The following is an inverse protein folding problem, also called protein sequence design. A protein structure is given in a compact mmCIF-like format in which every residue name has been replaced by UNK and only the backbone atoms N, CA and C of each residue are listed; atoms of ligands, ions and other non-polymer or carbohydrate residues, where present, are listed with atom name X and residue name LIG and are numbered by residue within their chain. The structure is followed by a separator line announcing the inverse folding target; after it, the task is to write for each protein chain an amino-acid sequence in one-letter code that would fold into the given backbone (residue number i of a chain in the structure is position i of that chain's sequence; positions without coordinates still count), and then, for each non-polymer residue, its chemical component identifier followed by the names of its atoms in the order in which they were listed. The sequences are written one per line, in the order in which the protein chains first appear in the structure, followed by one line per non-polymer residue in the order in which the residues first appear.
data_IF_315703554823
#
_entry.id   IF_315703554823
#
_cell.length_a   1.000
_cell.length_b   1.000
_cell.length_c   1.000
_cell.angle_alpha   90.00
_cell.angle_beta   90.00
_cell.angle_gamma   90.00
#
_symmetry.space_group_name_H-M   'P 1'
#
loop_
_entity.id
_entity.type
_entity.pdbx_description
1 polymer ?
#
# COMPACT_ATOMS: atom_id res chain seq x y z
N UNK A 1 35.26 -9.16 8.49
CA UNK A 1 35.67 -7.67 7.22
C UNK A 1 33.90 -7.95 6.87
N UNK A 2 33.29 -6.32 7.42
CA UNK A 2 32.78 -5.39 6.89
C UNK A 2 32.10 -6.15 5.53
N UNK A 3 30.34 -5.68 5.26
CA UNK A 3 29.74 -6.01 4.20
C UNK A 3 30.17 -5.26 2.60
N UNK A 4 30.50 -5.16 1.67
CA UNK A 4 30.27 -4.31 0.83
C UNK A 4 29.17 -3.27 1.03
N UNK A 5 29.60 -1.84 0.55
CA UNK A 5 28.40 -0.54 0.45
C UNK A 5 27.94 -1.06 -0.68
N UNK A 6 26.35 -1.45 -0.68
CA UNK A 6 25.44 -1.67 -1.62
C UNK A 6 25.35 -0.38 -2.77
N UNK A 7 25.34 -0.75 -3.96
CA UNK A 7 25.02 0.57 -5.03
C UNK A 7 23.60 0.56 -5.38
N UNK A 8 22.74 1.72 -5.33
CA UNK A 8 21.72 1.94 -5.45
C UNK A 8 21.05 1.37 -7.07
N UNK A 9 21.79 1.54 -8.04
CA UNK A 9 21.53 0.84 -9.24
C UNK A 9 21.26 -0.38 -9.19
N UNK A 10 21.95 -1.42 -8.22
CA UNK A 10 21.65 -2.80 -8.43
C UNK A 10 20.45 -3.03 -7.90
N UNK A 11 19.58 -2.12 -7.36
CA UNK A 11 18.40 -2.16 -6.73
C UNK A 11 17.35 -1.85 -7.50
N UNK A 12 17.91 -1.22 -8.77
CA UNK A 12 17.14 -0.68 -9.93
C UNK A 12 16.29 0.87 -8.91
N UNK A 13 17.25 1.49 -7.87
CA UNK A 13 17.01 2.78 -7.09
C UNK A 13 17.40 3.59 -7.51
N UNK A 14 17.09 5.27 -8.17
CA UNK A 14 18.05 6.53 -8.15
C UNK A 14 18.55 6.89 -7.14
N UNK A 15 19.73 7.17 -7.41
CA UNK A 15 20.72 8.54 -6.50
C UNK A 15 19.31 10.59 -6.46
N UNK A 16 18.35 10.21 -7.71
CA UNK A 16 18.21 11.28 -7.91
C UNK A 16 16.18 11.41 -7.35
N UNK A 17 15.85 10.61 -7.44
CA UNK A 17 14.67 10.11 -7.41
C UNK A 17 14.03 9.14 -6.28
N UNK A 18 15.27 8.10 -5.65
CA UNK A 18 14.63 7.71 -5.20
C UNK A 18 14.07 6.03 -5.66
N UNK A 19 12.73 5.83 -5.01
CA UNK A 19 12.34 3.99 -5.74
C UNK A 19 11.43 4.92 -6.85
N UNK A 20 11.35 5.95 -7.29
CA UNK A 20 10.78 6.04 -8.32
C UNK A 20 11.71 5.64 -9.74
N UNK A 21 11.06 5.68 -10.90
CA UNK A 21 11.49 4.56 -12.07
C UNK A 21 12.56 5.93 -12.45
N UNK A 22 13.75 5.29 -12.93
CA UNK A 22 14.64 6.31 -13.55
C UNK A 22 13.75 7.05 -15.27
N UNK A 23 13.27 6.20 -15.60
CA UNK A 23 12.28 6.91 -16.88
C UNK A 23 10.69 7.07 -16.22
N UNK A 24 10.40 7.87 -16.96
CA UNK A 24 8.82 8.39 -16.87
C UNK A 24 8.05 7.07 -17.05
N UNK A 25 6.98 6.77 -15.89
CA UNK A 25 5.59 6.17 -16.23
C UNK A 25 5.36 5.95 -17.55
N UNK A 26 5.02 4.90 -18.32
CA UNK A 26 4.46 5.02 -19.75
C UNK A 26 2.95 5.64 -18.98
N UNK A 27 2.35 6.46 -20.15
CA UNK A 27 1.11 7.03 -20.19
C UNK A 27 0.27 6.44 -20.98
N UNK A 28 0.49 5.82 -21.55
CA UNK A 28 -0.73 4.36 -22.33
C UNK A 28 0.36 3.54 -23.20
N UNK A 29 -0.27 2.19 -23.33
CA UNK A 29 1.08 1.37 -24.13
C UNK A 29 0.69 1.44 -25.58
N UNK A 30 1.64 1.12 -26.16
CA UNK A 30 2.08 1.62 -27.55
C UNK A 30 1.09 0.55 -28.17
N UNK A 31 0.89 -0.86 -28.26
CA UNK A 31 0.64 -1.96 -29.22
C UNK A 31 -1.12 -1.63 -28.99
N UNK A 32 -1.83 -1.31 -30.08
CA UNK A 32 -3.07 -1.46 -30.16
C UNK A 32 -3.97 -2.41 -29.31
N UNK A 33 -2.99 -3.13 -29.74
CA UNK A 33 -3.98 -5.18 -28.72
C UNK A 33 -4.61 -4.90 -27.50
N UNK A 34 -3.33 -3.77 -27.10
CA UNK A 34 -4.00 -3.36 -25.80
C UNK A 34 -4.69 -2.23 -24.98
N UNK A 35 -5.53 -1.89 -26.25
CA UNK A 35 -6.37 -0.47 -26.35
C UNK A 35 -7.78 -1.04 -25.15
N UNK A 36 -8.03 -1.54 -25.47
CA UNK A 36 -9.42 -1.99 -24.37
C UNK A 36 -9.28 -1.94 -23.02
N UNK A 37 -8.00 -2.37 -22.94
CA UNK A 37 -7.98 -1.79 -21.30
C UNK A 37 -7.53 -0.70 -20.84
N UNK A 38 -6.83 0.21 -21.89
CA UNK A 38 -6.47 1.35 -21.79
C UNK A 38 -7.82 2.34 -21.84
N UNK A 39 -9.28 2.16 -22.85
CA UNK A 39 -10.40 2.27 -22.75
C UNK A 39 -11.29 2.00 -21.92
N UNK A 40 -10.91 0.91 -21.05
CA UNK A 40 -11.84 0.93 -20.02
C UNK A 40 -11.29 1.92 -18.62
N UNK A 41 -9.62 1.55 -18.44
CA UNK A 41 -9.30 2.42 -17.53
C UNK A 41 -9.05 4.01 -17.81
N UNK A 42 -9.17 4.95 -19.39
CA UNK A 42 -10.17 5.68 -19.23
C UNK A 42 -11.58 6.08 -19.37
N UNK A 43 -12.20 5.07 -18.89
CA UNK A 43 -13.45 5.76 -18.24
C UNK A 43 -14.33 5.32 -16.96
N UNK A 44 -12.90 4.89 -16.52
CA UNK A 44 -13.01 3.74 -15.32
C UNK A 44 -14.27 4.87 -14.33
N UNK A 45 -13.99 6.24 -14.24
CA UNK A 45 -14.62 6.73 -13.57
C UNK A 45 -16.53 6.78 -13.73
N UNK A 46 -16.57 7.06 -14.66
CA UNK A 46 -17.83 7.22 -15.38
C UNK A 46 -18.34 5.86 -15.04
N UNK A 47 -17.60 4.37 -15.67
CA UNK A 47 -18.07 2.96 -15.16
C UNK A 47 -18.49 2.75 -14.01
N UNK A 48 -17.58 3.22 -13.06
CA UNK A 48 -18.14 3.06 -11.65
C UNK A 48 -19.02 3.85 -10.79
N UNK A 49 -19.41 5.14 -11.20
CA UNK A 49 -20.53 6.03 -10.73
C UNK A 49 -21.62 5.87 -11.82
N UNK A 50 -21.74 5.22 -12.85
CA UNK A 50 -23.03 4.59 -13.99
C UNK A 50 -23.61 2.64 -13.27
N UNK A 51 -22.50 2.20 -12.40
CA UNK A 51 -22.11 0.79 -12.08
C UNK A 51 -22.63 0.29 -13.44
N UNK A 52 -21.89 0.11 -14.47
CA UNK A 52 -21.31 -0.45 -15.69
C UNK A 52 -20.20 -1.39 -15.48
N UNK A 53 -19.06 -0.75 -15.01
CA UNK A 53 -17.98 -1.40 -14.84
C UNK A 53 -17.80 -3.05 -14.81
N UNK A 54 -18.27 -3.92 -14.25
CA UNK A 54 -18.58 -5.24 -14.19
C UNK A 54 -19.16 -5.81 -15.28
N UNK A 55 -20.02 -5.34 -15.78
CA UNK A 55 -20.84 -5.25 -16.93
C UNK A 55 -20.04 -5.31 -18.27
N UNK A 56 -18.93 -4.41 -18.48
CA UNK A 56 -18.52 -4.10 -19.20
C UNK A 56 -17.20 -4.95 -19.13
N UNK A 57 -16.22 -5.21 -18.01
CA UNK A 57 -15.02 -6.08 -17.76
C UNK A 57 -15.26 -7.57 -17.98
N UNK A 58 -16.60 -7.80 -17.68
CA UNK A 58 -17.14 -9.64 -18.22
C UNK A 58 -17.45 -9.96 -19.36
N UNK A 59 -17.56 -8.51 -20.20
CA UNK A 59 -17.51 -8.90 -21.84
C UNK A 59 -16.36 -8.71 -22.62
N UNK A 60 -15.04 -7.83 -21.72
CA UNK A 60 -13.81 -8.28 -22.04
C UNK A 60 -13.16 -9.57 -22.80
N UNK A 61 -12.50 -9.58 -24.02
CA UNK A 61 -11.97 -10.79 -24.50
C UNK A 61 -10.55 -11.00 -22.74
N UNK A 62 -9.85 -12.26 -22.77
CA UNK A 62 -8.83 -12.25 -22.48
C UNK A 62 -7.84 -11.66 -22.98
N UNK A 63 -6.83 -10.95 -22.68
CA UNK A 63 -5.91 -10.85 -23.58
C UNK A 63 -4.31 -10.96 -23.01
N UNK A 64 -3.94 -11.78 -24.13
CA UNK A 64 -2.42 -11.97 -23.89
C UNK A 64 -1.41 -10.88 -23.25
N UNK A 65 -0.42 -11.45 -22.57
CA UNK A 65 0.68 -10.51 -21.87
C UNK A 65 1.82 -10.54 -22.57
N UNK A 66 1.67 -11.25 -23.75
CA UNK A 66 3.62 -12.29 -24.54
C UNK A 66 3.50 -10.69 -25.38
N UNK A 67 2.68 -9.45 -26.24
CA UNK A 67 3.45 -8.48 -26.41
C UNK A 67 3.50 -7.88 -25.83
N UNK A 68 3.72 -7.57 -24.19
CA UNK A 68 4.45 -6.55 -23.51
C UNK A 68 5.85 -6.86 -23.53
N UNK A 69 6.67 -5.97 -24.48
CA UNK A 69 8.59 -6.36 -24.75
C UNK A 69 8.99 -5.32 -23.16
N UNK A 70 8.46 -4.12 -23.33
CA UNK A 70 9.55 -3.13 -22.13
C UNK A 70 8.84 -3.05 -21.09
N UNK A 71 10.16 -3.47 -19.78
CA UNK A 71 9.79 -3.10 -18.24
C UNK A 71 9.07 -2.25 -17.95
N UNK A 72 8.50 -1.02 -18.67
CA UNK A 72 7.74 0.21 -18.59
C UNK A 72 6.10 -0.05 -19.40
N UNK A 73 6.05 -0.91 -20.05
CA UNK A 73 4.69 -1.66 -20.84
C UNK A 73 4.33 -2.41 -19.95
N UNK A 74 5.18 -3.31 -18.87
CA UNK A 74 4.68 -4.28 -17.94
C UNK A 74 4.04 -3.45 -16.63
N UNK A 75 5.11 -2.68 -16.17
CA UNK A 75 4.37 -1.72 -15.13
C UNK A 75 2.95 -1.10 -15.27
N UNK A 76 2.71 -0.50 -16.33
CA UNK A 76 1.53 -0.11 -17.10
C UNK A 76 0.50 -0.67 -17.46
N UNK A 77 1.11 -1.52 -18.00
CA UNK A 77 -0.18 -2.91 -17.54
C UNK A 77 -0.85 -3.44 -16.54
N UNK A 78 0.24 -3.68 -15.07
CA UNK A 78 0.08 -4.32 -14.31
C UNK A 78 -0.71 -2.66 -13.74
N UNK A 79 -0.77 -1.13 -13.59
CA UNK A 79 -1.34 -0.63 -12.83
C UNK A 79 -3.05 -0.25 -13.60
N UNK A 80 -3.21 -0.81 -14.68
CA UNK A 80 -4.59 -0.96 -15.67
C UNK A 80 -5.22 -1.65 -14.88
N UNK A 81 -4.56 -2.89 -14.79
CA UNK A 81 -5.45 -4.27 -14.48
C UNK A 81 -5.21 -3.84 -12.73
N UNK A 82 -4.69 -3.37 -12.05
CA UNK A 82 -4.99 -3.50 -10.57
C UNK A 82 -6.36 -2.28 -10.29
N UNK A 83 -6.29 -1.24 -11.66
CA UNK A 83 -7.28 -0.08 -10.91
C UNK A 83 -8.76 -0.70 -11.74
N UNK A 84 -8.81 -1.65 -12.58
CA UNK A 84 -9.62 -2.67 -13.23
C UNK A 84 -9.85 -3.28 -11.97
N UNK A 85 -9.39 -4.36 -11.33
CA UNK A 85 -9.31 -5.07 -10.37
C UNK A 85 -10.12 -4.45 -9.26
N UNK A 86 -9.65 -3.51 -8.77
CA UNK A 86 -9.89 -2.95 -7.63
C UNK A 86 -11.65 -1.79 -7.75
N UNK A 87 -11.45 -1.33 -8.92
CA UNK A 87 -12.86 -0.83 -9.35
C UNK A 87 -13.91 -1.94 -9.37
N UNK A 88 -13.45 -3.18 -10.01
CA UNK A 88 -14.32 -4.36 -10.09
C UNK A 88 -15.25 -5.02 -8.76
N UNK A 89 -14.19 -5.28 -7.81
CA UNK A 89 -14.01 -5.65 -6.61
C UNK A 89 -15.19 -4.66 -5.63
N UNK A 90 -14.41 -3.25 -5.39
CA UNK A 90 -14.79 -2.44 -4.40
C UNK A 90 -16.34 -1.57 -5.00
N UNK A 91 -16.25 -1.42 -6.52
CA UNK A 91 -17.13 -0.24 -7.02
C UNK A 91 -18.44 -0.87 -7.64
N UNK A 92 -18.97 -2.15 -7.20
CA UNK A 92 -20.23 -2.30 -6.89
C UNK A 92 -21.18 -1.95 -5.98
N UNK A 93 -22.25 -2.65 -6.06
CA UNK A 93 -23.33 -2.06 -4.51
C UNK A 93 -22.74 -2.71 -3.28
N UNK A 94 -22.25 -3.93 -3.60
CA UNK A 94 -21.48 -4.71 -2.30
C UNK A 94 -20.03 -5.52 -3.21
N UNK A 95 -19.20 -5.36 -2.82
CA UNK A 95 -17.82 -5.69 -2.79
C UNK A 95 -18.09 -7.77 -3.56
N UNK A 96 -17.12 -7.60 -4.57
CA UNK A 96 -17.18 -8.95 -5.48
C UNK A 96 -16.09 -9.95 -4.97
N UNK A 97 -16.23 -10.86 -4.52
CA UNK A 97 -15.35 -11.87 -4.28
C UNK A 97 -15.21 -13.07 -5.35
N UNK A 98 -14.85 -13.01 -6.59
CA UNK A 98 -14.77 -13.60 -7.70
C UNK A 98 -13.99 -12.42 -9.08
N UNK A 99 -12.63 -12.51 -9.07
CA UNK A 99 -12.41 -11.41 -10.11
C UNK A 99 -12.60 -12.00 -11.44
N UNK A 100 -13.22 -11.74 -12.25
CA UNK A 100 -12.97 -12.37 -14.00
C UNK A 100 -12.31 -12.69 -14.51
N UNK A 101 -11.95 -13.69 -15.30
CA UNK A 101 -10.97 -14.13 -16.82
C UNK A 101 -10.14 -12.81 -16.81
N UNK A 102 -10.97 -12.19 -17.54
CA UNK A 102 -10.20 -10.78 -18.60
C UNK A 102 -9.64 -9.85 -17.56
N UNK A 103 -9.72 -10.44 -16.58
CA UNK A 103 -8.58 -9.40 -15.33
C UNK A 103 -7.50 -10.20 -14.69
N UNK A 104 -8.27 -11.51 -13.94
CA UNK A 104 -7.51 -12.62 -13.11
C UNK A 104 -6.35 -12.81 -13.95
N UNK A 105 -6.17 -13.57 -15.12
CA UNK A 105 -5.38 -14.53 -15.61
C UNK A 105 -4.48 -13.33 -16.08
N UNK A 106 -4.31 -12.09 -16.69
CA UNK A 106 -3.61 -10.86 -17.22
C UNK A 106 -2.83 -10.96 -16.23
N UNK A 107 -3.64 -10.34 -14.88
CA UNK A 107 -3.24 -9.69 -13.84
C UNK A 107 -1.79 -10.29 -13.45
N UNK A 108 -2.73 -12.02 -12.92
CA UNK A 108 -1.73 -12.92 -12.23
C UNK A 108 -0.38 -13.06 -13.06
N UNK A 109 -0.31 -13.10 -14.73
CA UNK A 109 0.58 -13.21 -15.51
C UNK A 109 2.22 -11.71 -15.06
N UNK A 110 1.38 -10.90 -15.19
CA UNK A 110 1.80 -9.46 -15.01
C UNK A 110 2.77 -9.66 -13.75
N UNK A 111 1.82 -9.67 -12.66
CA UNK A 111 2.02 -9.58 -11.01
C UNK A 111 3.58 -10.70 -11.12
N UNK A 112 3.38 -12.15 -12.06
CA UNK A 112 4.85 -12.56 -11.90
C UNK A 112 5.58 -12.31 -12.40
N UNK A 113 5.55 -11.88 -13.60
CA UNK A 113 6.70 -11.12 -14.35
C UNK A 113 7.37 -10.04 -13.58
N UNK A 114 6.85 -9.23 -12.81
CA UNK A 114 7.34 -8.12 -11.73
C UNK A 114 7.61 -8.30 -11.16
N UNK A 115 7.51 -9.54 -10.01
CA UNK A 115 7.71 -10.13 -9.04
C UNK A 115 6.62 -9.30 -7.81
N UNK A 116 5.47 -9.03 -8.16
CA UNK A 116 4.54 -7.73 -7.24
C UNK A 116 3.66 -9.24 -6.76
N UNK A 117 3.02 -8.74 -6.07
CA UNK A 117 0.97 -9.15 -5.83
C UNK A 117 0.22 -8.86 -6.78
N UNK A 118 -0.74 -9.69 -6.92
CA UNK A 118 -1.85 -8.94 -7.51
C UNK A 118 -2.78 -8.66 -7.30
N UNK A 119 -2.11 -7.33 -6.74
CA UNK A 119 -3.07 -6.19 -6.08
C UNK A 119 -3.17 -4.78 -6.47
N UNK A 120 -3.61 -3.37 -5.89
CA UNK A 120 -3.18 -2.29 -5.97
C UNK A 120 -2.09 -1.78 -4.88
N UNK A 121 -0.62 -2.08 -5.07
CA UNK A 121 0.09 -1.80 -4.33
C UNK A 121 0.57 -0.66 -4.53
N UNK A 122 1.58 -0.11 -3.58
CA UNK A 122 2.10 1.52 -3.46
C UNK A 122 2.82 1.47 -5.21
N UNK A 123 2.67 0.65 -5.67
CA UNK A 123 4.06 0.73 -7.12
C UNK A 123 2.76 1.52 -7.97
N UNK A 124 1.50 0.54 -7.88
CA UNK A 124 0.48 0.50 -8.75
C UNK A 124 0.06 2.24 -8.82
N UNK A 125 -0.59 2.39 -7.90
CA UNK A 125 -1.16 3.72 -7.61
C UNK A 125 -0.18 5.02 -7.37
N UNK A 126 0.76 4.54 -7.28
CA UNK A 126 2.11 6.18 -6.83
C UNK A 126 3.17 5.91 -7.95
N UNK A 127 4.12 4.77 -7.76
CA UNK A 127 5.50 5.02 -8.64
C UNK A 127 5.64 4.83 -9.98
N UNK A 128 4.40 4.27 -10.02
CA UNK A 128 3.97 4.08 -11.79
C UNK A 128 2.78 4.44 -12.47
N UNK A 129 2.08 5.55 -11.39
CA UNK A 129 0.73 6.33 -11.96
C UNK A 129 1.18 8.00 -11.88
N UNK A 130 1.93 8.23 -12.57
CA UNK A 130 2.62 10.03 -12.80
C UNK A 130 2.52 10.03 -14.22
N UNK A 131 2.70 11.59 -14.21
CA UNK A 131 3.47 12.55 -15.15
C UNK A 131 3.52 13.68 -14.89
N UNK A 132 4.71 14.22 -15.23
CA UNK A 132 4.88 16.01 -15.48
C UNK A 132 3.83 16.61 -16.28
N UNK A 133 3.81 17.63 -16.14
CA UNK A 133 2.69 18.59 -16.54
C UNK A 133 3.69 18.94 -17.37
N UNK A 134 5.21 19.89 -17.37
CA UNK A 134 6.07 20.00 -17.96
C UNK A 134 7.61 19.48 -17.64
N UNK A 135 7.69 18.86 -18.59
CA UNK A 135 9.06 18.36 -19.00
C UNK A 135 10.50 18.32 -18.43
N UNK A 136 10.60 19.77 -18.48
CA UNK A 136 11.83 20.41 -18.04
C UNK A 136 11.66 20.98 -16.33
N UNK A 137 10.47 20.60 -15.90
CA UNK A 137 10.20 20.92 -14.58
C UNK A 137 11.03 20.14 -13.72
N UNK A 138 11.19 19.62 -12.44
CA UNK A 138 11.20 18.66 -12.02
C UNK A 138 10.30 17.78 -11.03
N UNK A 139 10.42 16.40 -11.01
CA UNK A 139 9.43 15.29 -10.54
C UNK A 139 9.17 15.63 -8.74
N UNK A 140 9.84 16.59 -8.09
CA UNK A 140 9.72 16.95 -7.07
C UNK A 140 8.87 18.06 -6.24
N UNK A 141 8.18 18.62 -8.11
CA UNK A 141 7.41 19.62 -8.04
C UNK A 141 5.94 19.47 -8.00
N UNK A 142 5.16 19.18 -6.75
CA UNK A 142 3.51 18.95 -6.55
C UNK A 142 3.02 19.85 -7.93
N UNK A 143 2.91 21.05 -8.19
CA UNK A 143 2.19 21.37 -8.78
C UNK A 143 2.76 21.08 -10.76
N UNK A 144 3.56 20.55 -10.56
CA UNK A 144 4.09 20.22 -11.92
C UNK A 144 3.79 18.33 -12.27
N UNK A 145 2.84 17.76 -11.00
CA UNK A 145 2.76 16.35 -11.23
C UNK A 145 1.33 16.22 -11.68
N UNK A 146 0.97 15.41 -12.09
CA UNK A 146 -0.53 14.66 -12.59
C UNK A 146 -0.92 13.23 -12.93
N UNK A 147 -1.70 12.80 -12.18
CA UNK A 147 -1.85 11.02 -12.05
C UNK A 147 -2.53 10.54 -13.86
N UNK A 148 -1.80 8.94 -13.84
CA UNK A 148 -1.92 8.60 -14.74
C UNK A 148 -3.83 8.17 -14.45
N UNK A 149 -3.80 7.35 -13.64
CA UNK A 149 -5.36 6.93 -13.27
C UNK A 149 -5.54 6.98 -11.86
N UNK A 150 -7.24 7.14 -11.67
CA UNK A 150 -8.11 7.41 -10.12
C UNK A 150 -9.00 6.60 -10.28
N UNK A 151 -9.62 6.11 -9.19
CA UNK A 151 -11.10 5.54 -9.24
C UNK A 151 -12.18 6.56 -8.85
N UNK A 152 -11.89 7.25 -8.17
CA UNK A 152 -13.03 8.39 -8.28
C UNK A 152 -12.84 9.50 -8.42
N UNK A 153 -11.87 9.75 -9.59
CA UNK A 153 -11.43 11.18 -9.88
C UNK A 153 -11.28 12.59 -9.64
N UNK A 154 -11.38 12.73 -8.26
CA UNK A 154 -11.49 13.52 -6.97
C UNK A 154 -9.86 14.13 -7.53
N UNK A 155 -9.80 15.17 -7.19
CA UNK A 155 -9.09 16.09 -6.43
C UNK A 155 -8.02 15.45 -5.15
N UNK A 156 -8.63 14.99 -4.11
CA UNK A 156 -8.65 14.38 -3.38
C UNK A 156 -7.68 12.94 -3.54
N UNK A 157 -8.11 12.33 -4.55
CA UNK A 157 -7.09 11.07 -4.62
C UNK A 157 -6.02 11.42 -5.61
N UNK A 158 -5.54 12.54 -6.45
CA UNK A 158 -4.82 12.31 -7.06
C UNK A 158 -3.90 13.11 -6.44
N UNK A 159 -4.29 14.55 -5.35
CA UNK A 159 -3.29 14.68 -4.10
C UNK A 159 -2.57 13.39 -3.53
N UNK A 160 -3.55 12.86 -2.70
CA UNK A 160 -2.44 12.20 -1.84
C UNK A 160 -1.79 10.94 -2.30
N UNK A 161 -2.24 10.46 -3.81
CA UNK A 161 -0.77 10.21 -4.73
C UNK A 161 0.36 10.28 -4.80
N UNK A 162 0.04 12.11 -5.81
CA UNK A 162 1.00 13.09 -5.66
C UNK A 162 1.66 13.68 -4.69
N UNK A 163 1.24 13.46 -3.58
CA UNK A 163 2.14 14.16 -2.40
C UNK A 163 3.27 13.24 -1.84
N UNK A 164 2.88 11.48 -2.33
CA UNK A 164 3.81 10.65 -1.99
C UNK A 164 4.82 10.50 -3.25
N UNK A 165 4.40 10.84 -4.32
CA UNK A 165 5.57 10.74 -5.61
C UNK A 165 6.28 11.83 -5.04
N UNK A 166 6.58 13.32 -4.99
CA UNK A 166 6.82 13.96 -4.32
C UNK A 166 7.67 13.77 -3.26
N UNK A 167 6.87 13.08 -2.60
CA UNK A 167 8.07 12.80 -1.02
C UNK A 167 9.36 11.45 -1.93
N UNK A 168 9.15 11.02 -2.61
CA UNK A 168 10.08 9.57 -3.17
C UNK A 168 10.84 10.48 -3.98
N UNK A 169 10.70 11.49 -4.99
CA UNK A 169 11.27 11.91 -5.95
C UNK A 169 12.15 13.00 -4.48
N UNK A 170 12.32 13.76 -3.51
CA UNK A 170 12.61 14.55 -2.96
C UNK A 170 13.75 14.17 -1.95
N UNK A 171 13.25 12.94 -1.14
CA UNK A 171 13.52 11.64 -0.37
C UNK A 171 15.27 10.97 -0.85
N UNK A 172 14.92 10.86 -2.63
CA UNK A 172 15.85 10.15 -2.96
C UNK A 172 17.26 10.28 -2.75
N UNK A 173 17.71 11.73 -3.24
CA UNK A 173 19.18 12.05 -2.79
C UNK A 173 19.79 11.58 -0.93
N UNK A 174 18.71 11.30 -0.27
CA UNK A 174 19.09 11.04 1.09
C UNK A 174 19.54 9.62 1.17
N UNK A 175 19.25 8.63 0.04
CA UNK A 175 19.90 7.64 0.41
C UNK A 175 21.65 7.78 -0.38
N UNK A 176 21.81 8.27 -1.25
CA UNK A 176 23.56 8.61 -1.37
C UNK A 176 24.09 9.38 -0.38
N UNK A 177 22.96 10.37 0.40
CA UNK A 177 23.96 10.94 1.64
C UNK A 177 23.93 9.72 2.64
N UNK A 178 23.34 9.00 2.98
CA UNK A 178 23.88 7.65 3.72
C UNK A 178 24.31 6.52 3.47
N UNK A 179 24.93 6.55 2.32
CA UNK A 179 25.77 5.72 1.51
C UNK A 179 26.91 6.34 1.61
N UNK A 180 27.74 7.59 1.85
CA UNK A 180 28.47 9.05 2.08
C UNK A 180 28.56 8.63 3.50
N UNK A 181 27.92 8.52 4.00
CA UNK A 181 28.25 8.91 5.60
C UNK A 181 28.81 7.16 5.86
N UNK A 182 28.53 5.74 5.45
CA UNK A 182 28.79 4.73 5.67
C UNK A 182 29.92 4.65 5.12
N UNK A 183 30.44 5.58 4.03
CA UNK A 183 32.22 5.10 3.15
C UNK A 183 33.03 5.94 4.58
N UNK A 184 31.96 7.14 4.76
CA UNK A 184 33.41 8.01 5.91
C UNK A 184 33.46 6.93 6.96
N UNK A 185 32.64 6.26 7.59
CA UNK A 185 32.49 5.95 9.14
C UNK A 185 33.39 4.75 8.75
N UNK A 186 33.67 4.08 7.43
CA UNK A 186 34.87 3.35 7.63
C UNK A 186 36.32 3.83 7.42
N UNK A 187 36.31 5.15 6.85
CA UNK A 187 37.82 5.84 6.93
C UNK A 187 37.63 6.53 7.88
N UNK A 188 36.98 6.05 9.26
CA UNK A 188 37.38 7.18 9.98
C UNK A 188 37.14 8.60 10.07
N UNK A 189 36.42 9.02 9.61
CA UNK A 189 36.31 10.83 8.59
C UNK A 189 34.68 11.09 9.64
N UNK A 190 34.73 11.43 10.60
CA UNK A 190 34.24 12.07 11.16
C UNK A 190 33.91 13.53 10.83
N UNK A 191 34.45 14.16 10.56
CA UNK A 191 33.45 15.34 10.01
C UNK A 191 32.66 15.47 8.68
N UNK A 192 33.26 14.28 7.70
CA UNK A 192 32.24 13.66 6.75
C UNK A 192 30.74 13.20 7.29
N UNK A 193 31.21 12.18 7.91
CA UNK A 193 30.07 11.75 8.66
C UNK A 193 29.31 12.87 9.57
N UNK A 194 30.02 13.35 10.17
CA UNK A 194 28.73 14.86 10.84
C UNK A 194 28.09 15.92 9.77
N UNK A 195 28.67 16.33 8.53
CA UNK A 195 28.46 16.63 7.46
C UNK A 195 27.41 15.93 6.66
N UNK A 196 27.48 14.74 6.45
CA UNK A 196 26.56 14.15 5.67
C UNK A 196 24.93 13.91 6.65
N UNK A 197 24.99 13.71 8.24
CA UNK A 197 23.77 13.54 9.18
C UNK A 197 23.40 14.73 9.32
N UNK A 198 24.18 15.74 9.24
CA UNK A 198 23.37 17.85 9.11
C UNK A 198 22.94 17.47 7.90
N UNK A 199 22.80 17.12 6.58
CA UNK A 199 22.33 17.41 5.10
C UNK A 199 21.06 16.02 5.41
N UNK A 200 21.57 15.21 6.02
CA UNK A 200 19.88 14.08 6.09
C UNK A 200 19.17 14.73 7.35
N UNK A 201 19.16 15.27 8.04
CA UNK A 201 18.31 16.07 9.08
C UNK A 201 17.95 17.23 8.38
N UNK A 202 18.20 17.97 7.23
CA UNK A 202 17.45 18.96 6.66
C UNK A 202 16.93 18.65 5.39
N UNK A 203 17.04 17.01 5.18
CA UNK A 203 16.30 16.87 4.32
C UNK A 203 14.94 16.16 5.04
N UNK A 204 15.33 15.15 6.01
CA UNK A 204 13.95 15.17 6.45
C UNK A 204 13.16 16.66 7.10
N UNK A 205 13.18 17.51 7.53
CA UNK A 205 12.46 18.89 7.49
C UNK A 205 12.18 18.82 6.46
N UNK A 206 13.00 18.88 5.29
CA UNK A 206 12.21 19.53 4.18
C UNK A 206 10.78 18.21 3.68
N UNK A 207 10.75 17.01 3.73
CA UNK A 207 9.87 15.15 3.91
C UNK A 207 9.04 16.39 4.49
N UNK A 208 9.15 16.51 5.72
CA UNK A 208 8.12 16.90 6.53
C UNK A 208 6.96 17.91 6.18
N UNK A 209 7.52 18.75 6.23
CA UNK A 209 7.30 20.32 5.30
C UNK A 209 6.19 19.62 4.08
N UNK A 210 6.18 18.91 3.10
CA UNK A 210 5.87 18.32 1.63
C UNK A 210 4.94 17.49 2.39
N UNK A 211 4.98 16.39 3.51
CA UNK A 211 3.73 15.79 3.87
C UNK A 211 2.44 16.79 4.48
N UNK A 212 2.86 17.41 5.44
CA UNK A 212 2.20 18.59 5.49
C UNK A 212 1.11 19.13 4.32
N UNK A 213 1.47 18.90 3.29
CA UNK A 213 0.84 19.66 2.11
C UNK A 213 -0.34 18.25 1.73
N UNK A 214 -0.31 17.42 2.22
CA UNK A 214 -1.41 16.48 1.70
C UNK A 214 -2.80 17.16 2.72
N UNK A 215 -3.05 18.37 3.51
CA UNK A 215 -3.68 18.51 4.13
C UNK A 215 -4.49 20.27 3.38
N UNK A 216 -4.01 20.45 2.21
CA UNK A 216 -4.02 20.89 1.21
C UNK A 216 -5.47 20.80 0.58
N UNK A 217 -5.36 20.31 -0.19
CA UNK A 217 -6.14 19.03 -1.02
C UNK A 217 -6.91 17.81 -0.88
N UNK A 218 -6.24 17.21 0.34
CA UNK A 218 -7.00 15.69 0.78
C UNK A 218 -7.90 15.71 1.78
N UNK A 219 -9.62 16.08 1.89
CA UNK A 219 -10.10 15.73 3.18
C UNK A 219 -10.33 14.79 3.75
N UNK A 220 -10.34 14.97 4.86
CA UNK A 220 -9.93 13.54 5.50
C UNK A 220 -11.09 12.41 5.31
N UNK A 221 -12.29 12.79 5.25
CA UNK A 221 -13.82 12.35 5.01
C UNK A 221 -13.53 11.86 3.43
N UNK A 222 -13.47 12.51 2.51
CA UNK A 222 -13.03 12.35 1.68
C UNK A 222 -12.09 10.97 1.55
N UNK A 223 -11.24 11.31 1.87
CA UNK A 223 -10.33 10.10 1.81
C UNK A 223 -10.80 8.98 2.51
N UNK A 224 -11.06 8.72 4.12
CA UNK A 224 -11.85 7.77 5.07
C UNK A 224 -12.71 6.79 4.19
N UNK A 225 -14.19 7.54 3.11
CA UNK A 225 -15.21 7.22 2.96
C UNK A 225 -15.20 7.29 1.54
N UNK A 226 -14.52 7.50 0.86
CA UNK A 226 -14.16 7.41 -0.68
C UNK A 226 -13.34 6.85 -1.76
N UNK A 227 -12.23 6.89 -0.63
CA UNK A 227 -10.58 6.46 -1.83
C UNK A 227 -9.89 5.20 -0.73
N UNK A 228 -10.20 5.63 0.60
CA UNK A 228 -9.84 4.59 1.11
C UNK A 228 -9.94 3.03 0.88
N UNK A 229 -11.39 3.13 0.69
CA UNK A 229 -12.29 1.86 0.33
C UNK A 229 -11.68 1.07 -0.98
N UNK A 230 -11.13 1.58 -2.16
CA UNK A 230 -10.70 1.12 -3.42
C UNK A 230 -9.15 0.93 -2.70
N UNK A 231 -8.18 1.60 -1.89
CA UNK A 231 -7.11 0.79 -1.64
C UNK A 231 -7.06 -0.07 -0.58
N UNK A 232 -8.27 -0.56 -0.31
CA UNK A 232 -8.43 -1.90 0.58
C UNK A 232 -7.68 -3.09 0.01
N UNK A 233 -6.97 -4.15 0.25
CA UNK A 233 -6.78 -5.26 -0.16
C UNK A 233 -7.81 -6.51 0.37
N UNK A 234 -7.62 -7.65 0.04
CA UNK A 234 -8.61 -8.56 0.36
C UNK A 234 -7.92 -9.45 1.37
N UNK A 235 -7.46 -9.35 2.37
CA UNK A 235 -6.98 -10.13 3.62
C UNK A 235 -7.79 -9.47 4.70
N UNK A 236 -8.38 -10.21 5.56
CA UNK A 236 -9.35 -9.99 7.12
C UNK A 236 -10.25 -9.00 6.71
N UNK A 237 -10.67 -8.45 5.94
CA UNK A 237 -12.14 -7.98 4.95
C UNK A 237 -13.52 -8.37 5.39
N UNK A 238 -13.92 -9.29 6.57
CA UNK A 238 -14.96 -10.02 6.85
C UNK A 238 -15.87 -8.80 7.11
N UNK A 239 -15.58 -7.94 7.71
CA UNK A 239 -16.34 -7.19 7.93
C UNK A 239 -16.80 -6.10 6.80
N UNK A 240 -15.93 -6.14 5.80
CA UNK A 240 -16.15 -5.14 4.58
C UNK A 240 -16.91 -6.03 3.70
N UNK A 241 -17.07 -7.72 3.69
CA UNK A 241 -18.21 -8.44 2.73
C UNK A 241 -17.36 -9.16 2.03
N UNK A 242 -15.74 -9.27 2.52
CA UNK A 242 -14.98 -10.03 1.89
C UNK A 242 -14.25 -11.15 3.00
N UNK A 243 -15.18 -12.49 3.74
CA UNK A 243 -14.65 -13.30 4.58
C UNK A 243 -13.15 -14.45 4.26
N UNK A 244 -13.49 -14.59 2.80
CA UNK A 244 -12.19 -15.56 2.93
C UNK A 244 -11.70 -15.04 1.62
N UNK A 245 -11.12 -13.53 1.72
CA UNK A 245 -10.78 -12.70 0.38
C UNK A 245 -11.22 -12.41 -0.95
N UNK A 246 -10.41 -12.82 -1.72
CA UNK A 246 -10.91 -12.45 -3.42
C UNK A 246 -10.56 -13.62 -4.32
N UNK A 247 -11.14 -14.58 -5.16
CA UNK A 247 -10.80 -15.49 -5.72
C UNK A 247 -10.41 -15.18 -6.90
N UNK A 248 -9.24 -15.24 -7.52
CA UNK A 248 -8.60 -14.93 -8.79
C UNK A 248 -9.04 -15.98 -9.72
N UNK A 249 -10.14 -15.84 -10.84
CA UNK A 249 -10.77 -16.52 -11.75
C UNK A 249 -9.77 -16.74 -12.81
N UNK A 250 -8.95 -17.65 -12.84
CA UNK A 250 -7.79 -18.04 -13.84
C UNK A 250 -8.34 -18.73 -14.76
N UNK A 251 -9.88 -19.80 -15.04
CA UNK A 251 -10.38 -19.90 -16.14
C UNK A 251 -10.42 -21.79 -15.99
N UNK A 252 -9.78 -21.85 -15.17
CA UNK A 252 -9.06 -23.38 -15.22
C UNK A 252 -10.14 -23.74 -13.91
N UNK A 253 -11.63 -23.69 -13.95
CA UNK A 253 -12.58 -24.78 -13.40
C UNK A 253 -12.47 -25.76 -12.50
N UNK A 254 -11.27 -25.65 -11.50
CA UNK A 254 -11.45 -26.31 -10.78
C UNK A 254 -12.65 -26.51 -9.92
N UNK A 255 -13.22 -27.87 -10.40
CA UNK A 255 -14.57 -28.41 -10.06
C UNK A 255 -14.28 -28.68 -8.35
N UNK A 256 -14.81 -27.92 -7.27
CA UNK A 256 -14.81 -28.17 -5.80
C UNK A 256 -15.87 -29.13 -5.73
N UNK A 257 -16.16 -30.41 -5.61
CA UNK A 257 -17.13 -31.33 -5.21
C UNK A 257 -17.72 -30.64 -4.28
N UNK A 258 -19.20 -30.45 -4.86
CA UNK A 258 -19.86 -29.83 -3.68
C UNK A 258 -20.25 -30.04 -1.91
N UNK A 259 -20.18 -29.32 -1.58
CA UNK A 259 -20.32 -29.63 0.13
C UNK A 259 -21.62 -30.13 0.63
N UNK A 260 -21.52 -31.70 0.71
CA UNK A 260 -22.20 -32.74 1.51
C UNK A 260 -22.30 -31.69 3.09
N UNK A 261 -23.42 -31.03 3.25
CA UNK A 261 -23.39 -30.84 4.69
C UNK A 261 -23.18 -32.07 5.92
N UNK A 262 -22.51 -31.84 6.82
CA UNK A 262 -21.80 -32.98 7.78
C UNK A 262 -23.19 -33.72 8.26
N UNK A 263 -23.43 -34.90 8.81
CA UNK A 263 -24.46 -35.29 9.77
C UNK A 263 -23.47 -35.35 11.05
N UNK A 264 -24.92 -34.81 12.07
CA UNK A 264 -25.38 -34.33 13.51
C UNK A 264 -24.42 -35.75 14.27
N UNK A 265 -23.39 -35.48 15.11
CA UNK A 265 -22.59 -36.22 16.03
C UNK A 265 -23.04 -36.03 17.50
N UNK A 266 -23.64 -36.79 18.04
CA UNK A 266 -23.71 -36.66 19.50
C UNK A 266 -22.02 -37.35 19.88
N UNK A 267 -22.41 -36.58 21.33
CA UNK A 267 -20.77 -37.01 22.46
C UNK A 267 -20.80 -38.68 22.26
N UNK A 268 -19.45 -39.12 22.71
CA UNK A 268 -18.33 -39.84 22.75
C UNK A 268 -17.36 -40.35 23.19
N UNK A 269 -16.60 -40.02 24.08
CA UNK A 269 -15.09 -39.76 24.53
C UNK A 269 -14.31 -41.17 24.48
N UNK A 270 -12.93 -40.44 24.18
CA UNK A 270 -12.10 -41.63 24.39
C UNK A 270 -11.05 -41.85 23.18
N UNK A 271 -9.75 -41.79 23.77
CA UNK A 271 -8.42 -42.59 22.92
C UNK A 271 -7.35 -41.67 22.53
N UNK A 272 -5.78 -41.34 23.06
CA UNK A 272 -4.61 -40.88 23.01
C UNK A 272 -4.60 -41.97 21.40
N UNK A 273 -3.43 -41.31 20.86
CA UNK A 273 -2.29 -41.97 19.98
C UNK A 273 -1.97 -40.44 19.29
N UNK A 274 -0.63 -40.55 19.60
CA UNK A 274 0.27 -39.46 18.85
C UNK A 274 0.81 -39.99 17.13
N UNK A 275 0.97 -38.96 16.39
CA UNK A 275 2.64 -39.01 16.28
C UNK A 275 2.75 -37.57 15.58
N UNK A 276 3.89 -37.38 15.90
CA UNK A 276 5.10 -36.54 14.65
C UNK A 276 4.94 -35.32 13.94
N UNK A 277 5.90 -34.46 14.21
CA UNK A 277 6.59 -33.29 13.16
C UNK A 277 5.09 -32.46 13.01
N UNK A 278 4.79 -31.35 13.52
CA UNK A 278 4.69 -30.19 13.32
C UNK A 278 5.36 -29.20 13.33
N UNK A 279 6.10 -29.16 12.15
CA UNK A 279 7.44 -28.08 11.79
C UNK A 279 6.56 -26.54 12.26
N UNK A 280 7.24 -26.14 13.29
CA UNK A 280 6.80 -25.25 13.71
C UNK A 280 7.70 -23.68 13.11
N UNK A 281 6.81 -23.41 11.97
CA UNK A 281 7.89 -22.30 11.31
C UNK A 281 7.70 -21.09 11.82
N UNK A 282 8.43 -20.25 11.99
CA UNK A 282 8.51 -19.38 12.96
C UNK A 282 8.47 -17.74 12.37
N UNK A 283 7.85 -17.10 13.30
CA UNK A 283 7.58 -15.97 12.85
C UNK A 283 8.55 -14.95 13.22
N UNK A 284 8.97 -14.11 12.61
CA UNK A 284 10.00 -13.27 12.58
C UNK A 284 10.35 -12.50 11.59
N UNK A 285 9.19 -11.72 11.68
CA UNK A 285 10.12 -10.42 11.05
C UNK A 285 9.94 -8.77 11.85
N UNK A 286 11.31 -8.82 12.68
CA UNK A 286 11.44 -7.57 13.68
C UNK A 286 11.71 -6.27 12.84
N UNK A 287 10.81 -5.89 11.49
CA UNK A 287 10.74 -5.20 10.49
C UNK A 287 9.47 -4.12 11.37
N UNK A 288 8.28 -4.81 11.42
CA UNK A 288 6.76 -4.22 12.11
C UNK A 288 7.41 -4.09 13.51
N UNK A 289 8.41 -4.52 14.31
CA UNK A 289 8.41 -4.32 15.71
C UNK A 289 9.62 -2.94 15.48
N UNK A 290 10.39 -2.92 14.80
CA UNK A 290 11.26 -1.79 14.68
C UNK A 290 10.31 -0.45 13.66
N UNK A 291 9.61 -0.96 13.27
CA UNK A 291 9.10 0.69 12.44
C UNK A 291 7.78 1.25 13.31
N UNK A 292 7.51 -0.04 14.08
CA UNK A 292 6.66 0.04 14.98
C UNK A 292 7.29 1.31 15.95
N UNK A 293 8.30 0.53 16.94
CA UNK A 293 8.84 1.04 17.68
C UNK A 293 9.71 2.35 17.11
N UNK A 294 10.23 2.35 16.04
CA UNK A 294 10.66 3.76 16.07
C UNK A 294 9.54 4.88 15.43
N UNK A 295 8.28 4.72 15.15
CA UNK A 295 7.23 5.50 14.92
C UNK A 295 6.93 5.83 16.40
N UNK A 296 6.53 4.97 17.54
CA UNK A 296 6.33 5.32 18.90
C UNK A 296 7.56 6.28 19.65
N UNK A 297 8.42 5.56 19.40
CA UNK A 297 9.67 6.30 19.88
C UNK A 297 9.65 7.98 19.74
N UNK A 298 9.58 8.19 18.28
CA UNK A 298 9.73 9.65 17.54
C UNK A 298 7.92 9.91 17.68
N UNK A 299 6.92 9.16 17.79
CA UNK A 299 5.92 9.91 17.86
C UNK A 299 4.98 10.56 19.09
N UNK A 300 5.97 10.40 19.95
CA UNK A 300 5.92 10.50 21.60
C UNK A 300 5.79 12.56 21.78
N UNK A 301 6.91 12.56 21.36
CA UNK A 301 6.91 14.31 21.40
C UNK A 301 6.15 14.77 20.55
N UNK A 302 5.68 14.32 19.25
CA UNK A 302 5.39 15.02 18.62
C UNK A 302 3.73 15.64 18.29
N UNK A 303 3.39 13.79 19.20
CA UNK A 303 1.63 14.10 19.03
C UNK A 303 0.86 15.02 20.39
N UNK A 304 1.97 14.35 21.47
CA UNK A 304 1.33 15.44 22.56
C UNK A 304 1.85 16.96 22.73
N UNK A 305 2.25 17.52 21.90
CA UNK A 305 2.18 19.29 21.35
C UNK A 305 1.03 19.34 20.68
N UNK A 306 0.65 18.54 19.70
CA UNK A 306 0.03 18.45 18.42
C UNK A 306 -1.55 18.44 19.17
N UNK A 307 -1.64 17.39 20.44
CA UNK A 307 -3.08 16.86 20.63
C UNK A 307 -3.71 18.05 22.23
N UNK A 308 -2.58 18.49 22.44
CA UNK A 308 -2.87 19.50 23.22
C UNK A 308 -3.01 21.08 22.52
N UNK A 309 -2.33 20.96 21.65
CA UNK A 309 -2.54 22.22 20.53
C UNK A 309 -4.21 22.31 19.98
N UNK A 310 -4.58 21.25 19.95
CA UNK A 310 -6.10 20.55 19.53
C UNK A 310 -7.09 20.60 20.12
N UNK A 311 -6.62 20.31 21.38
CA UNK A 311 -7.97 19.84 22.54
C UNK A 311 -8.07 21.23 23.38
N UNK A 312 -7.13 22.21 22.88
CA UNK A 312 -6.65 23.51 23.50
C UNK A 312 -8.24 24.95 22.65
N UNK A 313 -8.57 24.23 21.34
CA UNK A 313 -8.87 24.90 20.77
C UNK A 313 -10.59 24.61 19.85
N UNK A 314 -11.16 23.73 20.67
CA UNK A 314 -12.50 23.52 20.64
C UNK A 314 -13.50 23.74 21.76
N UNK A 315 -14.46 24.38 21.63
CA UNK A 315 -15.80 24.17 22.79
C UNK A 315 -16.64 23.43 22.26
N UNK A 316 -16.85 22.74 23.71
CA UNK A 316 -18.12 21.53 23.25
C UNK A 316 -19.18 21.99 22.60
N UNK A 317 -19.69 20.79 21.62
CA UNK A 317 -21.19 20.68 21.70
C UNK A 317 -21.06 18.68 21.06
N UNK A 318 -22.13 18.41 21.79
CA UNK A 318 -22.13 16.72 21.38
C UNK A 318 -23.32 16.08 20.78
N UNK A 319 -23.01 15.00 20.25
CA UNK A 319 -23.87 14.00 19.66
C UNK A 319 -23.72 13.54 18.33
N UNK A 320 -23.72 12.44 17.88
CA UNK A 320 -24.37 11.02 18.14
C UNK A 320 -24.69 10.40 16.69
N UNK A 321 -23.85 8.82 16.65
CA UNK A 321 -23.93 7.75 15.21
C UNK A 321 -24.42 7.73 14.21
N UNK A 322 -23.72 7.44 13.24
CA UNK A 322 -24.63 7.30 12.00
C UNK A 322 -23.54 6.40 11.12
N UNK A 323 -23.53 4.71 10.92
CA UNK A 323 -22.35 4.17 9.52
C UNK A 323 -22.98 3.81 8.52
N UNK A 324 -24.47 4.21 7.83
CA UNK A 324 -24.75 4.26 6.88
C UNK A 324 -26.42 4.44 6.78
N UNK A 325 -26.85 5.88 7.68
CA UNK A 325 -28.20 6.16 7.46
C UNK A 325 -28.87 5.88 9.15
N UNK A 326 -29.17 6.54 9.85
CA UNK A 326 -29.00 6.80 11.56
C UNK A 326 -30.64 6.24 12.32
N UNK A 327 -30.30 6.46 13.39
CA UNK A 327 -30.97 7.03 14.70
C UNK A 327 -31.20 5.04 15.83
N UNK A 328 -31.61 5.59 16.42
CA UNK A 328 -31.02 6.75 18.04
C UNK A 328 -30.40 5.67 19.33
N UNK A 329 -29.20 5.48 20.01
CA UNK A 329 -28.47 4.76 21.13
C UNK A 329 -29.47 5.10 22.53
N UNK A 330 -29.22 4.30 23.29
CA UNK A 330 -29.09 4.14 24.40
C UNK A 330 -27.89 4.12 25.21
N UNK A 331 -27.84 4.80 26.57
CA UNK A 331 -26.43 4.94 27.12
C UNK A 331 -25.88 3.62 28.39
N UNK A 332 -24.27 3.35 28.37
CA UNK A 332 -24.30 2.55 29.23
C UNK A 332 -23.60 3.49 30.05
N UNK A 333 -23.22 2.45 31.22
CA UNK A 333 -22.79 2.58 33.26
C UNK A 333 -21.12 2.79 32.94
N UNK A 334 -20.50 3.07 33.97
CA UNK A 334 -19.52 3.28 34.03
C UNK A 334 -18.27 2.56 35.28
N UNK A 335 -17.59 1.71 34.16
CA UNK A 335 -16.74 1.21 35.39
C UNK A 335 -15.17 0.73 34.67
N UNK A 336 -14.21 0.58 34.84
CA UNK A 336 -12.74 -0.36 34.51
C UNK A 336 -11.72 0.98 34.24
N UNK A 337 -11.40 1.94 35.32
CA UNK A 337 -9.86 2.41 35.15
C UNK A 337 -9.41 1.35 36.18
N UNK A 338 -8.37 1.48 35.84
CA UNK A 338 -6.91 0.85 36.42
C UNK A 338 -6.66 -0.53 36.38
N UNK A 339 -5.35 -0.75 35.58
CA UNK A 339 -4.38 -2.05 35.99
C UNK A 339 -3.21 -1.59 35.16
N UNK A 340 -2.26 -0.73 35.41
CA UNK A 340 -1.05 -0.91 36.66
C UNK A 340 0.34 -0.95 35.28
N UNK A 341 0.88 0.12 35.67
CA UNK A 341 3.06 -0.06 35.52
C UNK A 341 3.25 -0.91 36.53
N UNK A 342 4.77 -1.47 35.68
CA UNK A 342 5.44 -2.14 36.59
C UNK A 342 6.76 -2.25 35.47
N UNK A 343 7.82 -1.67 36.25
CA UNK A 343 9.15 -1.76 35.49
C UNK A 343 9.68 -3.57 35.03
N UNK A 344 10.96 -3.65 34.55
CA UNK A 344 12.25 -3.91 34.76
C UNK A 344 12.88 -4.32 33.13
N UNK A 345 14.62 -3.75 33.82
CA UNK A 345 15.10 -3.77 32.42
C UNK A 345 15.91 -5.17 32.31
N UNK A 346 16.29 -5.11 31.06
CA UNK A 346 17.73 -5.12 30.34
C UNK A 346 18.12 -5.25 29.13
N UNK A 347 19.37 -3.99 29.21
CA UNK A 347 20.06 -4.12 27.61
C UNK A 347 20.68 -5.32 27.12
N UNK A 348 20.30 -5.76 25.99
CA UNK A 348 21.47 -6.16 24.88
C UNK A 348 21.43 -5.56 23.34
N UNK A 349 21.59 -4.51 23.16
CA UNK A 349 21.68 -3.63 21.67
C UNK A 349 22.41 -4.60 20.69
N UNK A 350 21.36 -5.67 20.08
CA UNK A 350 22.36 -6.24 18.88
C UNK A 350 22.22 -5.53 17.45
N UNK A 351 22.88 -4.80 17.37
CA UNK A 351 23.49 -4.12 16.07
C UNK A 351 22.99 -5.16 14.26
N UNK A 352 22.30 -5.18 14.16
CA UNK A 352 21.96 -5.58 13.28
C UNK A 352 21.61 -4.72 12.10
N UNK A 353 22.54 -4.82 11.08
CA UNK A 353 22.94 -4.13 10.21
C UNK A 353 21.62 -4.27 8.80
N UNK A 354 21.40 -3.42 7.85
CA UNK A 354 20.40 -2.58 7.22
C UNK A 354 20.21 -3.46 5.80
N UNK A 355 20.27 -4.63 5.87
CA UNK A 355 20.45 -5.70 4.68
C UNK A 355 19.95 -7.03 5.33
N UNK A 356 18.60 -6.81 4.89
CA UNK A 356 17.55 -7.72 5.14
C UNK A 356 16.88 -8.47 4.23
N UNK A 357 16.44 -9.57 3.25
CA UNK A 357 16.27 -9.85 2.10
C UNK A 357 15.29 -10.87 2.76
N UNK A 358 14.08 -9.99 1.71
CA UNK A 358 12.71 -10.08 1.86
C UNK A 358 12.33 -11.33 1.54
N UNK A 359 11.03 -12.24 2.17
CA UNK A 359 10.20 -13.71 1.56
C UNK A 359 8.69 -13.19 2.09
N UNK A 360 7.92 -12.75 1.25
CA UNK A 360 6.49 -12.74 0.92
C UNK A 360 5.73 -14.09 1.96
N UNK A 361 5.41 -13.97 3.07
CA UNK A 361 4.27 -14.82 3.71
C UNK A 361 2.75 -14.61 2.69
N UNK A 362 2.80 -15.37 1.99
CA UNK A 362 1.45 -15.66 1.16
C UNK A 362 0.38 -15.28 2.42
N UNK A 363 -0.38 -13.93 1.82
CA UNK A 363 -1.71 -13.43 2.22
C UNK A 363 -1.51 -12.56 1.74
N UNK A 364 -2.50 -11.66 0.83
CA UNK A 364 -1.83 -10.42 0.37
C UNK A 364 -3.03 -9.45 1.01
N UNK A 365 -2.08 -8.53 1.81
CA UNK A 365 -3.20 -7.12 2.59
C UNK A 365 -2.86 -5.88 1.58
N UNK A 366 -3.81 -4.94 1.55
CA UNK A 366 -3.70 -3.75 0.74
C UNK A 366 -3.04 -2.87 1.30
N UNK A 367 -3.05 -1.51 0.55
CA UNK A 367 -2.78 -0.42 1.43
C UNK A 367 -3.41 0.26 2.53
N UNK A 368 -4.15 -0.26 2.61
CA UNK A 368 -5.15 0.60 3.50
C UNK A 368 -5.45 -0.48 4.48
N UNK A 369 -4.87 -0.80 5.58
CA UNK A 369 -5.57 -2.22 6.62
C UNK A 369 -6.74 -1.73 7.47
N UNK A 370 -7.27 -2.65 7.65
CA UNK A 370 -8.33 -2.36 8.57
C UNK A 370 -8.10 -2.82 10.12
#
# INVERSE_FOLDING_TARGET
MLPEIPVLSDYGISPKHGFLPNELPLAHLPDPYYNKWEAVVANLQALILSRRLRGVVDRLPVLSTVGLEHDAEWRRAYCLLCFMAHGYIWGGDSPSDRLPPPIAVPLLAVAARLEVPPVATYAAVCLWNFKPLFVDEGVDQLENLATLSTWTGSLDESWFYLVSIAMEARGGPMLAIMLAAMHAVRADDATTVTACLCAFAERLDDLGVLLQRLHERCDPTMFYHRIRPFLAGSKNMADAGLPHGVVYDDGILRHCPGHRAPPDRREGAGGRADPKASLKGTGGTTLMSFLKQARDETGEPAVEEWTQRFLHRQGRAPGKNDFFFGKPDEPPTPEIAAVVLADDASDEVEVNGLAGTWTMDDDVGGLCLY
#
